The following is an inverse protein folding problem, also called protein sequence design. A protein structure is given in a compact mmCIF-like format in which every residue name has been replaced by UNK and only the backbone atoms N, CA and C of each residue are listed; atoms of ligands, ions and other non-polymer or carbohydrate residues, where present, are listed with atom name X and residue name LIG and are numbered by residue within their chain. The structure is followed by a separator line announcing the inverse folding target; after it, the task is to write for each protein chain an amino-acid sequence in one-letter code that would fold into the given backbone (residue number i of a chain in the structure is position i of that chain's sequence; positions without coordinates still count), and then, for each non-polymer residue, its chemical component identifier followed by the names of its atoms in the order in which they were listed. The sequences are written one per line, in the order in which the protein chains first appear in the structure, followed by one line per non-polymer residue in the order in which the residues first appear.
data_IF_469091026583
#
_entry.id   IF_469091026583
#
_cell.length_a   1.000
_cell.length_b   1.000
_cell.length_c   1.000
_cell.angle_alpha   90.00
_cell.angle_beta   90.00
_cell.angle_gamma   90.00
#
_symmetry.space_group_name_H-M   'P 1'
#
loop_
_entity.id
_entity.type
_entity.pdbx_description
1 polymer ?
#
# COMPACT_ATOMS: atom_id res chain seq x y z
N UNK A 1 12.00 -21.88 17.77
CA UNK A 1 11.96 -22.18 16.24
C UNK A 1 10.10 -22.95 16.49
N UNK A 2 9.55 -21.99 16.10
CA UNK A 2 7.74 -22.88 16.18
C UNK A 2 8.01 -22.81 14.40
N UNK A 3 7.84 -23.56 13.80
CA UNK A 3 7.20 -23.49 12.36
C UNK A 3 5.92 -23.11 12.07
N UNK A 4 6.16 -21.89 10.52
CA UNK A 4 5.07 -21.05 10.68
C UNK A 4 3.08 -22.04 10.31
N UNK A 5 2.55 -21.05 11.01
CA UNK A 5 1.22 -21.54 10.99
C UNK A 5 0.90 -21.93 9.52
N UNK A 6 0.35 -22.97 9.39
CA UNK A 6 -0.32 -24.02 7.62
C UNK A 6 -1.60 -23.23 8.29
N UNK A 7 -1.92 -22.75 6.51
CA UNK A 7 -3.51 -22.60 6.02
C UNK A 7 -4.35 -22.91 7.12
N UNK A 8 -4.32 -23.85 7.26
CA UNK A 8 -5.56 -24.95 8.16
C UNK A 8 -5.65 -24.42 9.46
N UNK A 9 -5.16 -23.28 10.01
CA UNK A 9 -5.12 -22.45 11.46
C UNK A 9 -5.92 -21.98 11.95
N UNK A 10 -6.33 -20.80 10.74
CA UNK A 10 -6.59 -19.24 10.88
C UNK A 10 -8.42 -19.15 11.09
N UNK A 11 -9.22 -20.59 10.95
CA UNK A 11 -10.88 -20.45 11.44
C UNK A 11 -10.49 -20.21 12.87
N UNK A 12 -10.00 -20.99 13.99
CA UNK A 12 -9.90 -20.67 15.08
C UNK A 12 -9.90 -19.23 15.77
N UNK A 13 -8.37 -18.10 15.15
CA UNK A 13 -8.17 -16.94 15.06
C UNK A 13 -9.23 -16.44 14.32
N UNK A 14 -10.46 -16.32 13.28
CA UNK A 14 -11.14 -15.58 12.81
C UNK A 14 -12.70 -15.46 13.63
N UNK A 15 -12.56 -17.38 14.38
CA UNK A 15 -13.90 -17.17 15.15
C UNK A 15 -13.75 -16.61 16.09
N UNK A 16 -12.37 -15.99 16.68
CA UNK A 16 -12.33 -15.71 17.99
C UNK A 16 -12.41 -13.84 18.20
N UNK A 17 -11.87 -13.25 16.38
CA UNK A 17 -12.11 -11.82 16.37
C UNK A 17 -13.11 -11.75 16.43
N UNK A 18 -14.34 -12.35 15.43
CA UNK A 18 -16.03 -12.47 15.41
C UNK A 18 -16.77 -12.60 16.93
N UNK A 19 -15.94 -13.04 17.79
CA UNK A 19 -16.71 -13.69 18.75
C UNK A 19 -16.97 -12.25 19.75
N UNK A 20 -16.34 -11.31 19.56
CA UNK A 20 -15.66 -9.75 20.02
C UNK A 20 -14.53 -9.24 20.31
N UNK A 21 -14.69 -8.05 21.24
CA UNK A 21 -13.18 -7.59 21.29
C UNK A 21 -12.67 -7.81 22.64
N UNK A 22 -11.66 -8.10 22.78
CA UNK A 22 -11.01 -8.18 24.07
C UNK A 22 -11.00 -7.08 24.67
N UNK A 23 -11.03 -6.13 24.64
CA UNK A 23 -11.23 -4.71 25.50
C UNK A 23 -12.24 -3.56 24.88
N UNK A 24 -13.58 -4.21 24.94
CA UNK A 24 -14.86 -3.57 24.56
C UNK A 24 -14.39 -1.98 24.57
N UNK A 25 -14.43 -1.10 25.82
CA UNK A 25 -13.92 0.37 26.16
C UNK A 25 -12.94 0.90 25.52
N UNK A 26 -12.18 0.46 25.03
CA UNK A 26 -11.13 0.27 24.34
C UNK A 26 -10.95 1.30 22.99
N UNK A 27 -10.38 2.36 22.72
CA UNK A 27 -10.50 2.93 21.66
C UNK A 27 -10.02 2.34 20.66
N UNK A 28 -10.83 2.35 19.45
CA UNK A 28 -10.20 1.50 18.43
C UNK A 28 -9.59 2.87 17.32
N UNK A 29 -10.52 4.03 17.03
CA UNK A 29 -10.10 5.41 16.77
C UNK A 29 -9.79 5.81 18.06
N UNK A 30 -8.23 6.39 17.57
CA UNK A 30 -8.14 7.27 18.97
C UNK A 30 -8.77 8.15 19.78
N UNK A 31 -9.10 8.39 20.93
CA UNK A 31 -10.34 9.63 21.09
C UNK A 31 -11.54 9.65 20.80
N UNK A 32 -12.03 8.49 19.62
CA UNK A 32 -13.34 8.61 19.44
C UNK A 32 -14.42 7.75 18.64
N UNK A 33 -14.02 6.55 18.93
CA UNK A 33 -14.77 5.32 18.14
C UNK A 33 -13.99 4.19 19.31
N UNK A 34 -15.18 3.42 20.34
CA UNK A 34 -14.40 2.28 20.66
C UNK A 34 -14.38 0.95 20.14
N UNK A 35 -13.62 -0.18 20.25
CA UNK A 35 -13.84 -1.44 19.75
C UNK A 35 -15.40 -2.06 19.88
N UNK A 36 -15.72 -1.72 21.07
CA UNK A 36 -17.61 -2.00 21.17
C UNK A 36 -18.32 -1.31 20.18
N UNK A 37 -17.80 -0.35 19.81
CA UNK A 37 -18.56 0.63 18.59
C UNK A 37 -18.65 0.03 17.38
N UNK A 38 -17.24 -0.04 17.03
CA UNK A 38 -16.87 -0.69 15.49
C UNK A 38 -17.19 -2.27 15.69
N UNK A 39 -17.90 -3.20 16.66
CA UNK A 39 -18.51 -4.43 16.60
C UNK A 39 -19.93 -4.27 16.81
N UNK A 40 -20.48 -3.16 17.02
CA UNK A 40 -21.89 -2.87 17.17
C UNK A 40 -22.23 -2.54 15.63
N UNK A 41 -21.32 -2.05 14.97
CA UNK A 41 -21.72 -1.05 13.79
C UNK A 41 -21.67 -2.51 13.05
N UNK A 42 -20.46 -3.29 12.86
CA UNK A 42 -20.42 -4.78 11.60
C UNK A 42 -21.57 -5.23 12.09
N UNK A 43 -22.47 -5.88 13.62
CA UNK A 43 -23.15 -6.41 13.64
C UNK A 43 -24.32 -5.74 12.85
N UNK A 44 -24.70 -4.80 13.33
CA UNK A 44 -25.73 -3.29 12.46
C UNK A 44 -25.88 -3.99 10.78
N UNK A 45 -24.20 -3.81 10.36
CA UNK A 45 -23.65 -3.49 8.69
C UNK A 45 -24.63 -5.17 8.55
N UNK A 46 -24.20 -6.34 8.79
CA UNK A 46 -24.27 -7.51 8.67
C UNK A 46 -26.27 -8.00 8.61
N UNK A 47 -27.06 -7.41 9.44
CA UNK A 47 -27.88 -7.60 9.05
C UNK A 47 -28.57 -6.71 7.87
N UNK A 48 -28.27 -5.74 8.01
CA UNK A 48 -28.94 -4.53 6.23
C UNK A 48 -28.37 -5.14 5.25
N UNK A 49 -27.01 -6.31 5.21
CA UNK A 49 -26.53 -6.68 4.11
C UNK A 49 -27.52 -7.92 3.76
N UNK A 50 -28.00 -8.78 4.87
CA UNK A 50 -28.74 -9.98 4.76
C UNK A 50 -30.08 -9.45 4.60
N UNK A 51 -30.64 -8.32 4.89
CA UNK A 51 -32.08 -7.90 4.53
C UNK A 51 -31.71 -7.82 2.90
N UNK A 52 -30.92 -6.66 2.22
CA UNK A 52 -30.67 -7.08 1.05
C UNK A 52 -30.35 -7.60 0.29
N UNK A 53 -29.98 -9.05 0.39
CA UNK A 53 -29.73 -9.80 -0.38
C UNK A 53 -28.14 -9.42 -1.13
N UNK A 54 -27.60 -8.27 -0.73
CA UNK A 54 -26.21 -7.57 -1.08
C UNK A 54 -25.07 -8.63 -1.09
N UNK A 55 -24.28 -9.16 -2.65
CA UNK A 55 -22.79 -9.81 -3.02
C UNK A 55 -21.78 -9.11 -2.64
N UNK A 56 -22.12 -7.27 -3.04
CA UNK A 56 -20.89 -6.69 -3.24
C UNK A 56 -21.08 -5.07 -3.05
N UNK A 57 -20.59 -4.67 -1.95
CA UNK A 57 -20.80 -3.64 -1.51
C UNK A 57 -19.28 -2.59 -1.71
N UNK A 58 -19.19 -1.76 -2.15
CA UNK A 58 -18.37 -0.31 -2.22
C UNK A 58 -17.87 0.30 -1.02
N UNK A 59 -17.26 0.54 -0.44
CA UNK A 59 -16.08 1.18 0.43
C UNK A 59 -16.13 2.82 -0.35
N UNK A 60 -16.98 3.33 0.21
CA UNK A 60 -16.60 4.81 -0.45
C UNK A 60 -16.40 5.79 0.78
N UNK A 61 -15.75 5.21 1.67
CA UNK A 61 -14.79 6.03 3.11
C UNK A 61 -13.64 5.80 3.09
N UNK A 62 -12.92 6.86 3.64
CA UNK A 62 -11.72 6.68 4.38
C UNK A 62 -11.66 6.66 6.16
N UNK A 63 -13.11 6.53 6.40
CA UNK A 63 -13.16 5.64 7.90
C UNK A 63 -12.94 4.45 7.84
N UNK A 64 -12.13 4.95 9.20
CA UNK A 64 -10.64 3.77 9.71
C UNK A 64 -12.47 2.31 9.85
N UNK A 65 -12.55 2.99 11.13
CA UNK A 65 -13.98 2.70 11.76
C UNK A 65 -15.10 1.51 11.27
N UNK A 66 -15.51 2.93 10.19
CA UNK A 66 -16.48 2.36 8.91
C UNK A 66 -15.46 0.86 8.56
N UNK A 67 -14.77 0.83 7.66
CA UNK A 67 -14.33 -0.02 7.21
C UNK A 67 -13.86 -0.94 8.26
N UNK A 68 -13.26 -0.83 8.88
CA UNK A 68 -13.19 -1.95 9.99
C UNK A 68 -14.56 -2.86 10.25
N UNK A 69 -15.69 -1.59 10.83
CA UNK A 69 -16.94 -2.59 11.01
C UNK A 69 -17.30 -2.85 9.65
N UNK A 70 -17.74 -3.16 8.46
CA UNK A 70 -17.37 -3.26 7.22
C UNK A 70 -17.06 -4.59 6.88
N UNK A 71 -15.41 -4.46 7.03
CA UNK A 71 -14.72 -6.01 7.43
C UNK A 71 -14.84 -7.12 8.30
N UNK A 72 -15.46 -6.59 9.77
CA UNK A 72 -16.21 -7.74 10.29
C UNK A 72 -17.26 -8.28 9.60
N UNK A 73 -18.05 -7.28 9.55
CA UNK A 73 -19.10 -8.01 8.19
C UNK A 73 -18.70 -8.94 7.45
N UNK A 74 -17.85 -8.34 6.52
CA UNK A 74 -17.59 -9.19 5.09
C UNK A 74 -17.19 -10.58 5.79
N UNK A 75 -16.21 -10.76 6.87
CA UNK A 75 -15.55 -11.85 7.51
C UNK A 75 -16.72 -13.11 7.93
N UNK A 76 -18.11 -12.49 8.82
CA UNK A 76 -19.22 -13.13 8.93
C UNK A 76 -19.74 -13.34 8.30
N UNK A 77 -19.66 -13.82 6.79
CA UNK A 77 -20.63 -14.14 5.50
C UNK A 77 -21.23 -13.09 4.85
N UNK A 78 -20.72 -11.55 5.44
CA UNK A 78 -21.60 -9.76 4.46
C UNK A 78 -21.06 -10.68 3.35
N UNK A 79 -20.96 -9.43 2.55
CA UNK A 79 -20.83 -9.41 0.68
C UNK A 79 -19.45 -8.98 0.56
N UNK A 80 -19.13 -9.64 -0.18
CA UNK A 80 -17.13 -8.93 -0.70
C UNK A 80 -17.06 -7.45 -1.03
N UNK A 81 -16.27 -6.81 -0.02
CA UNK A 81 -16.53 -5.38 0.04
C UNK A 81 -14.90 -5.14 -1.47
N UNK A 82 -15.52 -3.90 -2.03
CA UNK A 82 -14.61 -3.58 -3.29
C UNK A 82 -14.44 -1.91 -2.55
N UNK A 83 -12.97 -2.30 -2.78
CA UNK A 83 -12.12 -0.74 -2.26
C UNK A 83 -11.69 -0.42 -3.54
N UNK A 84 -12.09 1.24 -3.95
CA UNK A 84 -11.81 2.06 -5.20
C UNK A 84 -10.34 2.57 -4.79
N UNK A 85 -9.50 2.56 -5.55
CA UNK A 85 -8.27 3.45 -6.04
C UNK A 85 -8.24 4.53 -5.54
N UNK A 86 -8.91 5.39 -5.30
CA UNK A 86 -9.62 6.85 -5.64
C UNK A 86 -11.06 6.88 -5.40
N UNK A 87 -11.62 8.06 -4.72
CA UNK A 87 -12.80 8.08 -4.10
C UNK A 87 -13.90 9.17 -5.25
N UNK A 88 -12.75 9.42 -6.40
CA UNK A 88 -13.84 10.54 -7.10
C UNK A 88 -14.74 9.86 -7.94
N UNK A 89 -15.48 10.86 -8.54
CA UNK A 89 -17.13 9.81 -9.04
C UNK A 89 -16.26 8.96 -10.51
N UNK A 90 -15.17 9.48 -10.92
CA UNK A 90 -15.08 8.85 -12.10
C UNK A 90 -14.27 7.37 -11.74
N UNK A 91 -13.33 7.02 -10.61
CA UNK A 91 -13.06 5.71 -10.19
C UNK A 91 -14.11 5.46 -9.31
N UNK A 92 -15.35 5.79 -9.17
CA UNK A 92 -16.38 4.86 -8.69
C UNK A 92 -16.85 4.37 -9.95
N UNK A 93 -16.95 5.28 -10.73
CA UNK A 93 -17.68 4.69 -12.20
C UNK A 93 -16.40 3.68 -12.92
N UNK A 94 -15.61 3.71 -13.17
CA UNK A 94 -14.79 2.54 -13.34
C UNK A 94 -14.48 1.44 -12.83
N UNK A 95 -14.96 1.79 -11.70
CA UNK A 95 -15.15 0.13 -10.22
C UNK A 95 -16.91 -0.29 -10.47
N UNK A 96 -17.65 -0.04 -10.70
CA UNK A 96 -19.35 0.03 -11.04
C UNK A 96 -19.35 -0.83 -12.39
N UNK A 97 -18.72 -0.29 -13.60
CA UNK A 97 -18.44 -0.59 -15.00
C UNK A 97 -17.80 -2.15 -14.92
N UNK A 98 -16.74 -2.08 -13.92
CA UNK A 98 -16.11 -3.59 -13.90
C UNK A 98 -16.88 -4.56 -12.83
N UNK A 99 -17.41 -4.45 -12.41
CA UNK A 99 -18.17 -5.00 -11.27
C UNK A 99 -19.62 -5.26 -11.00
N UNK A 100 -20.47 -4.04 -11.67
CA UNK A 100 -22.00 -4.12 -11.51
C UNK A 100 -22.22 -3.52 -10.06
N UNK A 101 -21.31 -3.21 -9.32
CA UNK A 101 -21.72 -2.76 -7.84
C UNK A 101 -22.48 -1.45 -7.92
N UNK A 102 -23.98 -1.60 -7.36
CA UNK A 102 -24.71 -1.01 -7.02
C UNK A 102 -24.86 -0.20 -5.68
N UNK A 103 -24.47 -0.76 -4.76
CA UNK A 103 -24.25 0.04 -3.34
C UNK A 103 -22.69 0.43 -2.80
N UNK A 104 -22.69 1.63 -2.12
CA UNK A 104 -21.68 1.82 -1.54
C UNK A 104 -22.10 2.69 0.18
N UNK A 105 -21.06 2.13 0.64
CA UNK A 105 -21.12 2.58 2.15
C UNK A 105 -20.16 3.74 2.24
N UNK A 106 -20.53 4.74 3.00
CA UNK A 106 -19.89 5.78 3.43
C UNK A 106 -19.99 6.35 4.57
N UNK A 107 -19.29 7.49 5.41
CA UNK A 107 -19.40 8.69 5.94
C UNK A 107 -20.05 9.99 5.79
N UNK A 108 -19.87 10.42 4.51
CA UNK A 108 -20.18 11.41 3.85
C UNK A 108 -21.22 11.20 3.13
N UNK A 109 -21.87 12.15 2.46
CA UNK A 109 -22.57 12.24 0.67
C UNK A 109 -22.00 12.40 0.10
N UNK A 110 -21.83 11.74 -1.31
CA UNK A 110 -20.80 11.97 -1.97
C UNK A 110 -21.31 12.08 -3.37
N UNK A 111 -20.37 12.40 -4.16
CA UNK A 111 -21.23 12.25 -5.66
C UNK A 111 -21.02 10.79 -6.58
N UNK A 112 -21.73 10.25 -6.65
CA UNK A 112 -21.93 9.15 -7.16
C UNK A 112 -22.43 8.19 -8.51
N UNK A 113 -21.44 7.79 -8.91
CA UNK A 113 -22.16 7.07 -10.54
C UNK A 113 -23.70 6.54 -10.34
N UNK A 114 -24.16 7.11 -11.66
CA UNK A 114 -26.01 6.47 -12.12
C UNK A 114 -26.28 5.41 -11.55
N UNK A 115 -26.93 4.97 -11.01
CA UNK A 115 -27.52 3.50 -10.23
C UNK A 115 -26.62 2.95 -8.88
N UNK A 116 -25.86 3.74 -8.44
CA UNK A 116 -25.05 3.39 -7.26
C UNK A 116 -26.20 3.99 -5.96
N UNK A 117 -26.40 3.44 -5.32
CA UNK A 117 -26.97 4.36 -3.85
C UNK A 117 -25.92 4.63 -2.73
N UNK A 118 -25.96 5.23 -1.90
CA UNK A 118 -25.04 5.56 -0.76
C UNK A 118 -25.89 5.02 0.43
N UNK A 119 -25.32 4.32 1.29
CA UNK A 119 -25.79 4.12 2.60
C UNK A 119 -24.46 4.72 3.82
N UNK A 120 -25.21 5.55 4.78
CA UNK A 120 -24.40 6.31 5.13
C UNK A 120 -24.91 5.32 7.07
N UNK A 121 -24.37 4.94 7.37
CA UNK A 121 -24.55 4.20 8.76
C UNK A 121 -24.37 5.14 9.90
N UNK A 122 -25.08 5.43 10.96
CA UNK A 122 -24.94 6.16 12.01
C UNK A 122 -24.49 5.37 12.79
N UNK A 123 -23.78 5.79 13.85
CA UNK A 123 -22.93 5.29 14.95
C UNK A 123 -23.70 5.35 16.13
N UNK A 124 -24.45 4.61 16.54
CA UNK A 124 -24.76 4.27 17.98
C UNK A 124 -25.76 3.55 17.75
N UNK A 125 -26.56 3.36 16.57
CA UNK A 125 -27.93 2.87 16.23
C UNK A 125 -27.70 0.85 16.27
N UNK A 126 -26.27 0.60 16.67
CA UNK A 126 -26.93 -0.71 17.34
C UNK A 126 -26.35 -1.44 18.24
N UNK A 127 -27.27 -2.58 18.90
CA UNK A 127 -27.28 -3.31 20.35
C UNK A 127 -25.46 -3.74 20.46
N UNK A 128 -25.05 -2.69 21.39
CA UNK A 128 -23.85 -3.15 22.40
C UNK A 128 -23.52 -4.75 22.48
N UNK A 129 -24.70 -5.14 22.19
CA UNK A 129 -24.57 -6.89 22.62
C UNK A 129 -24.07 -7.32 21.70
N UNK A 130 -24.41 -7.45 20.39
CA UNK A 130 -24.19 -8.17 19.31
C UNK A 130 -22.94 -8.55 18.94
N UNK A 131 -22.77 -10.12 19.25
CA UNK A 131 -21.86 -10.71 18.36
C UNK A 131 -22.38 -10.96 16.85
N UNK A 132 -21.26 -11.06 16.16
CA UNK A 132 -21.02 -11.21 14.73
C UNK A 132 -21.39 -12.75 14.47
N UNK A 133 -22.34 -13.23 14.34
CA UNK A 133 -22.68 -14.43 14.05
C UNK A 133 -21.69 -14.98 12.43
N UNK A 134 -20.51 -16.28 13.35
CA UNK A 134 -19.94 -17.09 11.99
C UNK A 134 -20.38 -17.96 10.96
N UNK A 135 -20.13 -17.01 9.83
CA UNK A 135 -20.50 -17.80 8.89
C UNK A 135 -19.67 -17.85 7.60
N UNK A 136 -19.09 -19.16 7.31
CA UNK A 136 -18.51 -19.71 6.67
C UNK A 136 -16.72 -18.69 6.05
N UNK A 137 -15.96 -19.36 7.02
CA UNK A 137 -14.41 -18.00 6.87
C UNK A 137 -13.63 -18.33 6.00
N UNK A 138 -13.38 -19.04 5.50
CA UNK A 138 -12.35 -19.48 3.95
C UNK A 138 -12.29 -18.52 2.44
N UNK A 139 -13.95 -17.64 2.29
CA UNK A 139 -14.19 -17.76 0.99
C UNK A 139 -13.45 -16.33 0.64
N UNK A 140 -13.59 -15.48 -0.45
CA UNK A 140 -13.08 -14.30 -0.59
C UNK A 140 -13.82 -13.07 -0.08
N UNK A 141 -13.03 -11.88 0.87
CA UNK A 141 -13.86 -11.20 1.61
C UNK A 141 -13.46 -9.76 0.99
N UNK A 142 -12.36 -9.19 0.01
CA UNK A 142 -12.40 -7.99 -0.36
C UNK A 142 -12.02 -8.33 -1.61
N UNK A 143 -11.86 -7.32 -2.48
CA UNK A 143 -11.63 -6.48 -3.81
C UNK A 143 -10.32 -5.29 -3.78
N UNK A 144 -9.37 -4.79 -4.58
CA UNK A 144 -8.95 -4.10 -4.20
C UNK A 144 -8.98 -3.48 -5.80
N UNK A 145 -8.99 -2.37 -5.74
CA UNK A 145 -8.87 -1.95 -7.31
C UNK A 145 -7.96 -1.14 -7.28
N UNK A 146 -7.05 -1.63 -8.31
CA UNK A 146 -5.81 -0.68 -8.35
C UNK A 146 -5.58 0.12 -10.11
N UNK A 147 -5.24 1.37 -9.92
CA UNK A 147 -4.52 2.07 -11.47
C UNK A 147 -3.64 0.96 -11.73
N UNK A 148 -3.78 0.10 -13.00
CA UNK A 148 -2.88 -0.56 -13.58
C UNK A 148 -1.83 0.41 -14.15
N UNK A 149 -0.55 -0.36 -13.80
CA UNK A 149 0.45 0.17 -14.56
C UNK A 149 0.25 0.87 -16.37
N UNK A 150 -1.07 -0.43 -16.82
CA UNK A 150 -1.11 0.08 -18.48
C UNK A 150 -2.33 1.10 -18.37
N UNK A 151 -2.62 1.77 -17.36
CA UNK A 151 -3.98 3.01 -17.20
C UNK A 151 -4.85 1.68 -17.44
N UNK A 152 -4.98 0.83 -17.37
CA UNK A 152 -6.46 -0.33 -17.09
C UNK A 152 -6.31 -0.80 -15.83
N UNK A 153 -7.41 -0.47 -15.25
CA UNK A 153 -7.37 -0.86 -13.68
C UNK A 153 -7.74 -2.47 -13.62
N UNK A 154 -6.99 -2.86 -12.00
CA UNK A 154 -6.87 -4.16 -12.20
C UNK A 154 -8.29 -4.49 -10.54
N UNK A 155 -8.19 -5.48 -10.57
CA UNK A 155 -9.16 -5.81 -9.09
C UNK A 155 -7.98 -7.18 -8.69
N UNK A 156 -8.05 -7.21 -7.54
CA UNK A 156 -7.37 -7.81 -6.98
C UNK A 156 -8.14 -8.55 -5.61
N UNK A 157 -8.50 -9.60 -5.68
CA UNK A 157 -9.26 -10.74 -4.48
C UNK A 157 -8.17 -10.84 -3.65
N UNK A 158 -8.65 -10.44 -2.41
CA UNK A 158 -8.34 -11.39 -0.82
C UNK A 158 -8.68 -12.18 -0.33
N UNK A 159 -8.64 -13.32 0.21
CA UNK A 159 -8.99 -14.01 1.48
C UNK A 159 -9.25 -13.50 2.63
N UNK A 160 -9.81 -13.87 3.87
CA UNK A 160 -9.48 -13.96 5.13
C UNK A 160 -8.17 -14.63 5.42
N UNK A 161 -7.93 -15.77 4.80
CA UNK A 161 -6.52 -16.12 4.75
C UNK A 161 -5.26 -15.29 4.47
N UNK A 162 -5.71 -14.28 3.02
CA UNK A 162 -4.66 -13.03 2.63
C UNK A 162 -4.32 -12.46 3.76
N UNK A 163 -5.18 -11.80 4.43
CA UNK A 163 -5.32 -10.41 5.22
C UNK A 163 -5.00 -10.78 6.55
N UNK A 164 -6.07 -11.95 7.62
CA UNK A 164 -5.78 -12.26 8.65
C UNK A 164 -4.28 -12.50 8.78
N UNK A 165 -4.52 -13.21 8.02
CA UNK A 165 -2.42 -14.22 8.38
C UNK A 165 -1.50 -13.06 7.97
N UNK A 166 -1.56 -12.06 7.40
CA UNK A 166 -0.28 -11.10 6.88
C UNK A 166 -0.41 -10.38 8.27
N UNK A 167 -1.31 -9.96 8.67
CA UNK A 167 -1.52 -9.01 9.92
C UNK A 167 -1.17 -9.78 11.25
N UNK A 168 -1.47 -11.55 11.48
CA UNK A 168 -1.11 -12.25 12.24
C UNK A 168 0.34 -12.07 12.74
N UNK A 169 1.13 -12.05 11.06
CA UNK A 169 2.56 -11.88 11.12
C UNK A 169 3.39 -11.31 11.45
N UNK A 170 3.05 -9.90 11.10
CA UNK A 170 3.08 -8.88 11.03
C UNK A 170 3.02 -8.18 12.49
N UNK A 171 1.87 -8.81 13.45
CA UNK A 171 1.84 -8.06 15.06
C UNK A 171 2.79 -8.94 15.54
N UNK A 172 3.09 -10.74 15.52
CA UNK A 172 4.32 -11.24 16.00
C UNK A 172 5.79 -10.37 15.63
N UNK A 173 5.85 -10.64 14.37
CA UNK A 173 7.44 -9.77 14.32
C UNK A 173 7.62 -8.74 14.52
N UNK A 174 6.89 -7.33 14.67
CA UNK A 174 6.64 -5.98 14.82
C UNK A 174 6.83 -6.01 16.71
N UNK A 175 6.15 -6.82 17.10
CA UNK A 175 5.39 -7.20 18.60
C UNK A 175 4.38 -5.90 18.79
N UNK A 176 3.57 -5.81 17.74
CA UNK A 176 2.43 -4.86 18.13
C UNK A 176 0.96 -5.65 19.16
N UNK A 177 1.20 -4.68 19.33
CA UNK A 177 0.12 -5.48 21.06
C UNK A 177 -0.67 -3.85 21.18
N UNK A 178 -2.07 -4.46 21.71
CA UNK A 178 -3.36 -3.45 22.35
C UNK A 178 -2.45 -1.75 23.01
N UNK A 179 -1.05 -1.82 23.38
CA UNK A 179 -0.62 -1.03 24.03
C UNK A 179 0.08 -0.19 22.80
N UNK A 180 0.04 -0.21 21.58
CA UNK A 180 0.66 0.62 20.88
C UNK A 180 -0.61 1.44 20.24
N UNK A 181 -0.33 2.63 19.42
CA UNK A 181 -1.24 3.51 19.17
C UNK A 181 0.02 3.73 18.01
N UNK A 182 -1.10 3.96 16.64
CA UNK A 182 -0.57 4.00 15.09
C UNK A 182 -1.03 5.32 14.48
N UNK A 183 0.11 6.52 13.56
CA UNK A 183 -0.26 7.18 12.95
C UNK A 183 -0.14 6.50 11.68
N UNK A 184 -0.98 6.33 10.35
CA UNK A 184 -1.26 6.06 9.20
C UNK A 184 -1.42 7.14 8.14
N UNK A 185 0.08 7.48 7.78
CA UNK A 185 -0.12 8.34 6.46
C UNK A 185 -0.71 8.31 4.93
N UNK A 186 -1.47 7.28 5.09
CA UNK A 186 -1.65 6.29 3.83
C UNK A 186 -3.37 6.20 3.68
N UNK A 187 -3.75 6.22 2.71
CA UNK A 187 -5.24 6.06 2.73
C UNK A 187 -5.48 4.64 2.97
N UNK A 188 -6.57 3.70 3.78
CA UNK A 188 -7.27 2.53 4.34
C UNK A 188 -7.96 2.25 2.76
N UNK A 189 -8.35 2.97 1.98
CA UNK A 189 -8.05 2.06 0.42
C UNK A 189 -7.40 1.29 -0.06
N UNK A 190 -5.90 1.77 -0.12
CA UNK A 190 -5.26 0.79 -0.29
C UNK A 190 -4.33 -0.56 0.56
N UNK A 191 -3.72 -1.43 0.29
CA UNK A 191 -3.72 -2.50 0.58
C UNK A 191 -2.63 -2.29 2.16
N UNK A 192 -1.51 -1.34 1.97
CA UNK A 192 -0.70 -0.95 2.73
C UNK A 192 -1.40 -0.09 3.97
N UNK A 193 -2.22 0.56 3.99
CA UNK A 193 -2.93 1.55 5.09
C UNK A 193 -4.30 0.55 5.03
N UNK A 194 -4.89 -0.13 4.51
CA UNK A 194 -5.91 -1.08 5.04
C UNK A 194 -5.50 -1.90 6.06
N UNK A 195 -4.41 -3.00 5.86
CA UNK A 195 -3.34 -3.54 6.47
C UNK A 195 -3.20 -3.31 7.74
N UNK A 196 -2.17 -2.38 7.87
CA UNK A 196 -1.91 -1.25 9.20
C UNK A 196 -2.64 -0.27 9.86
N UNK A 197 -3.69 0.52 9.11
CA UNK A 197 -4.60 0.75 10.01
C UNK A 197 -5.59 0.64 10.38
N UNK A 198 -6.18 -0.88 9.86
CA UNK A 198 -7.50 -0.95 9.92
C UNK A 198 -7.07 -2.54 10.32
N UNK A 199 -6.85 -3.61 9.54
CA UNK A 199 -6.56 -4.96 9.84
C UNK A 199 -5.49 -5.68 10.87
N UNK A 200 -4.53 -5.29 11.13
CA UNK A 200 -3.60 -4.81 11.88
C UNK A 200 -4.32 -4.62 13.49
N UNK A 201 -4.59 -3.03 13.98
CA UNK A 201 -5.54 -3.01 15.16
C UNK A 201 -6.30 -3.94 15.54
N UNK A 202 -7.32 -4.79 14.03
CA UNK A 202 -8.17 -5.65 14.72
C UNK A 202 -7.78 -6.69 15.46
N UNK A 203 -6.32 -7.09 15.00
CA UNK A 203 -6.18 -8.55 15.73
C UNK A 203 -5.22 -8.18 16.54
N UNK A 204 -5.09 -7.20 16.88
CA UNK A 204 -3.94 -6.51 17.68
C UNK A 204 -4.41 -5.96 19.23
N UNK A 205 -5.85 -5.29 19.02
CA UNK A 205 -6.41 -4.36 19.86
C UNK A 205 -5.49 -3.29 20.41
N UNK A 206 -4.80 -2.53 18.93
CA UNK A 206 -4.03 -1.43 19.08
C UNK A 206 -4.99 -0.29 18.45
N UNK A 207 -4.64 0.81 18.70
CA UNK A 207 -5.42 1.97 18.72
C UNK A 207 -4.91 2.51 17.83
N UNK A 208 -5.67 3.26 16.26
CA UNK A 208 -5.52 3.55 14.88
C UNK A 208 -5.93 5.77 15.32
N UNK A 209 -5.17 6.13 14.47
CA UNK A 209 -5.74 7.51 14.89
C UNK A 209 -6.37 7.93 13.45
N UNK A 210 -7.49 8.51 13.87
CA UNK A 210 -8.69 8.70 13.20
C UNK A 210 -7.89 9.43 11.72
N UNK A 211 -7.18 10.28 11.65
CA UNK A 211 -6.45 11.22 10.67
C UNK A 211 -5.71 10.74 9.98
N UNK A 212 -6.08 10.65 8.54
CA UNK A 212 -4.63 10.72 8.06
C UNK A 212 -3.49 11.45 7.23
N UNK A 213 -2.90 12.01 8.28
CA UNK A 213 -2.22 13.37 7.46
C UNK A 213 -1.00 13.26 6.79
N UNK A 214 -1.22 14.17 5.88
CA UNK A 214 -0.65 13.94 3.96
C UNK A 214 0.55 15.29 4.14
N UNK A 215 0.40 16.08 5.68
CA UNK A 215 1.51 17.82 4.94
C UNK A 215 2.54 17.37 6.36
N UNK A 216 3.74 17.22 6.27
CA UNK A 216 4.95 17.26 7.17
C UNK A 216 4.99 17.63 9.01
N UNK A 217 3.93 18.87 8.75
CA UNK A 217 3.67 19.30 9.94
C UNK A 217 2.35 18.26 10.53
N UNK A 218 1.52 17.96 10.31
CA UNK A 218 0.19 17.45 10.17
C UNK A 218 0.79 15.83 11.15
N UNK A 219 1.84 15.72 9.96
CA UNK A 219 2.49 14.52 10.68
C UNK A 219 3.10 14.33 11.87
N UNK A 220 4.05 15.38 11.82
CA UNK A 220 4.37 15.84 13.12
C UNK A 220 3.59 15.75 14.17
N UNK A 221 2.58 16.73 14.39
CA UNK A 221 1.68 16.90 15.13
C UNK A 221 0.87 15.93 15.82
N UNK A 222 0.54 15.11 14.37
CA UNK A 222 -0.53 13.52 14.61
C UNK A 222 0.41 12.70 15.57
N UNK A 223 1.87 12.37 15.61
CA UNK A 223 2.60 11.49 16.32
C UNK A 223 2.72 11.77 17.21
N UNK A 224 2.99 13.51 17.54
CA UNK A 224 3.68 13.72 19.09
C UNK A 224 2.59 14.03 20.14
N UNK A 225 1.12 14.34 19.49
CA UNK A 225 0.14 14.73 20.61
C UNK A 225 -0.15 13.41 20.66
N UNK A 226 -0.36 12.57 20.00
CA UNK A 226 -1.09 11.19 20.33
C UNK A 226 0.26 10.00 21.29
N UNK A 227 1.17 10.46 21.24
CA UNK A 227 2.12 9.53 21.76
C UNK A 227 2.40 8.46 21.10
N UNK A 228 2.12 8.43 19.04
CA UNK A 228 1.98 7.58 18.60
C UNK A 228 3.15 6.85 18.49
N UNK A 229 3.28 5.33 18.68
CA UNK A 229 4.36 4.39 18.97
C UNK A 229 4.36 3.84 17.19
N UNK A 230 3.99 3.77 16.48
CA UNK A 230 3.69 2.91 15.11
C UNK A 230 3.57 4.30 14.15
N UNK A 231 4.60 4.20 13.51
CA UNK A 231 4.63 5.54 12.27
C UNK A 231 4.40 4.74 10.91
N UNK A 232 3.18 4.42 9.90
CA UNK A 232 2.90 3.88 8.86
C UNK A 232 3.00 4.75 7.92
N UNK A 233 3.87 5.34 6.95
CA UNK A 233 3.93 5.78 5.91
C UNK A 233 4.99 5.58 3.99
N UNK A 234 5.09 6.81 3.64
CA UNK A 234 5.45 6.17 2.78
C UNK A 234 7.07 7.27 2.29
N UNK A 235 7.45 7.57 1.39
CA UNK A 235 9.25 7.46 1.11
C UNK A 235 9.08 8.98 0.66
N UNK A 236 7.78 9.27 0.07
CA UNK A 236 7.34 10.93 0.06
C UNK A 236 7.33 11.89 1.07
N UNK A 237 6.32 11.18 2.37
CA UNK A 237 6.49 12.27 3.83
C UNK A 237 7.77 11.66 4.02
N UNK A 238 8.34 10.97 4.33
CA UNK A 238 9.94 10.86 4.75
C UNK A 238 10.92 12.07 4.28
N UNK A 239 10.84 12.23 3.11
CA UNK A 239 11.32 13.42 2.22
C UNK A 239 10.83 14.43 2.60
N UNK A 240 9.49 14.97 2.94
CA UNK A 240 9.32 16.11 3.33
C UNK A 240 9.08 16.12 5.14
N UNK A 241 9.66 15.34 5.71
CA UNK A 241 10.48 15.53 6.89
C UNK A 241 11.74 15.32 7.09
N UNK A 242 12.16 15.73 6.47
CA UNK A 242 13.68 16.33 6.49
C UNK A 242 13.65 17.80 7.03
N UNK A 243 14.44 17.59 7.88
CA UNK A 243 14.96 19.19 8.83
C UNK A 243 13.52 19.85 9.97
N UNK A 244 12.78 18.59 9.75
CA UNK A 244 11.29 18.70 10.74
C UNK A 244 12.33 18.14 12.43
N UNK A 245 11.32 18.52 13.98
CA UNK A 245 11.82 17.71 14.70
C UNK A 245 12.00 17.07 14.46
N UNK A 246 11.71 16.18 15.88
CA UNK A 246 11.85 14.56 16.27
C UNK A 246 10.46 14.47 16.35
N UNK A 247 10.44 13.23 16.13
CA UNK A 247 8.39 12.75 16.07
C UNK A 247 7.90 12.07 17.49
N UNK A 248 9.48 12.45 18.48
CA UNK A 248 8.97 12.44 20.11
C UNK A 248 9.79 10.60 20.28
N UNK A 249 9.37 10.58 21.60
CA UNK A 249 10.45 9.46 22.39
C UNK A 249 9.26 7.99 22.20
N UNK A 250 8.08 8.00 22.05
CA UNK A 250 7.07 6.87 22.07
C UNK A 250 7.75 6.51 20.72
N UNK A 251 7.89 6.59 19.91
CA UNK A 251 8.16 6.11 18.56
C UNK A 251 9.05 5.21 18.69
N UNK A 252 8.11 3.79 18.43
CA UNK A 252 8.96 2.97 18.51
C UNK A 252 9.42 2.16 17.25
N UNK A 253 8.66 2.66 16.10
CA UNK A 253 8.60 2.06 15.07
C UNK A 253 8.07 2.54 13.76
N UNK A 254 8.57 3.07 12.90
CA UNK A 254 8.25 4.26 11.84
C UNK A 254 8.79 3.02 10.60
N UNK A 255 7.67 2.50 9.20
CA UNK A 255 7.43 1.56 8.32
C UNK A 255 7.41 2.29 7.12
N UNK A 256 8.10 1.72 5.85
CA UNK A 256 7.94 2.52 4.56
C UNK A 256 7.36 1.65 3.89
N UNK A 257 6.88 1.73 2.70
CA UNK A 257 5.96 1.10 1.85
C UNK A 257 5.75 1.89 0.57
N UNK A 258 5.11 1.48 -0.60
CA UNK A 258 4.72 1.80 -1.82
C UNK A 258 5.61 2.30 -2.86
N UNK A 259 7.51 2.21 -2.42
CA UNK A 259 8.38 2.84 -3.50
C UNK A 259 9.59 2.69 -2.81
N UNK A 260 10.50 3.23 -3.73
CA UNK A 260 11.88 2.84 -2.87
C UNK A 260 12.49 3.63 -1.87
N UNK A 261 12.96 3.97 -0.75
CA UNK A 261 13.56 4.69 0.16
C UNK A 261 14.70 5.48 0.07
N UNK A 262 14.82 6.81 -0.17
CA UNK A 262 16.43 7.00 -0.39
C UNK A 262 17.38 7.10 1.06
N UNK A 263 18.49 6.78 0.39
CA UNK A 263 19.32 6.39 1.65
C UNK A 263 19.51 8.25 2.52
N UNK A 264 19.73 8.97 1.71
CA UNK A 264 19.69 10.61 2.46
C UNK A 264 18.00 10.93 3.34
N UNK A 265 17.00 10.25 3.11
CA UNK A 265 15.95 10.28 3.25
C UNK A 265 15.73 9.55 4.94
N UNK A 266 16.09 7.98 4.32
CA UNK A 266 16.54 6.99 6.08
C UNK A 266 17.58 8.09 6.61
N UNK A 267 18.37 8.43 6.44
CA UNK A 267 19.82 9.07 7.10
C UNK A 267 19.35 10.40 8.01
N UNK A 268 18.11 11.34 6.97
CA UNK A 268 17.70 12.45 8.12
C UNK A 268 16.23 12.07 8.61
N UNK A 269 16.12 10.99 8.38
CA UNK A 269 14.79 10.88 9.76
C UNK A 269 15.57 10.02 11.09
N UNK A 270 16.82 8.90 10.59
CA UNK A 270 17.46 8.31 11.55
C UNK A 270 18.11 9.22 12.80
N UNK A 271 18.51 10.68 11.69
CA UNK A 271 19.15 11.70 12.91
C UNK A 271 18.51 12.09 14.01
N UNK A 272 16.88 11.85 14.00
CA UNK A 272 16.03 12.50 15.14
C UNK A 272 15.39 11.70 15.52
N UNK A 273 15.31 10.13 15.20
CA UNK A 273 14.08 9.58 15.58
C UNK A 273 14.79 8.14 15.62
N UNK A 274 15.49 7.68 16.81
CA UNK A 274 16.04 6.15 17.20
C UNK A 274 15.42 4.91 16.72
N UNK A 275 13.86 4.97 16.50
CA UNK A 275 13.45 3.66 15.93
C UNK A 275 14.01 3.53 14.03
N UNK A 276 14.25 4.56 13.66
CA UNK A 276 14.53 4.24 12.10
C UNK A 276 13.37 3.93 11.33
N UNK A 277 14.14 3.48 10.27
CA UNK A 277 12.84 2.95 9.12
C UNK A 277 13.03 1.81 8.35
N UNK A 278 11.96 0.85 8.47
CA UNK A 278 11.70 -0.55 8.18
C UNK A 278 11.19 -0.58 7.07
N UNK A 279 11.50 -0.50 5.75
CA UNK A 279 11.16 -0.94 4.50
C UNK A 279 10.45 -2.19 4.21
N UNK A 280 8.94 -2.08 3.57
CA UNK A 280 8.05 -3.34 3.30
C UNK A 280 7.61 -3.48 1.82
N UNK A 281 8.62 -4.38 1.61
CA UNK A 281 8.26 -5.07 0.09
C UNK A 281 7.25 -5.35 0.02
N UNK A 282 6.28 -5.44 -1.30
CA UNK A 282 4.81 -6.19 -1.54
C UNK A 282 4.13 -5.58 -2.43
N UNK A 283 3.01 -6.06 -3.13
CA UNK A 283 2.46 -5.40 -3.96
C UNK A 283 1.20 -6.09 -3.07
N UNK A 284 -0.01 -4.92 -4.16
CA UNK A 284 -1.73 -5.45 -3.95
C UNK A 284 -1.83 -7.37 -4.55
N UNK A 285 -1.59 -7.55 -5.35
CA UNK A 285 -1.10 -8.83 -5.55
C UNK A 285 -0.88 -9.85 -4.43
N UNK A 286 0.65 -9.76 -4.33
CA UNK A 286 1.20 -10.46 -3.63
C UNK A 286 1.22 -10.32 -2.05
N UNK A 287 0.54 -9.31 -1.71
CA UNK A 287 0.57 -8.84 -0.45
C UNK A 287 2.46 -8.75 0.25
N UNK A 288 2.67 -8.53 1.48
CA UNK A 288 4.18 -8.50 1.91
C UNK A 288 5.01 -9.58 1.56
N UNK A 289 5.77 -9.46 1.32
CA UNK A 289 7.36 -10.02 0.77
C UNK A 289 8.38 -10.25 1.94
N UNK A 290 8.66 -9.39 2.03
CA UNK A 290 10.25 -9.05 2.82
C UNK A 290 10.34 -7.40 3.12
N UNK A 291 11.38 -7.34 4.41
CA UNK A 291 11.34 -6.10 5.33
C UNK A 291 12.77 -6.33 4.79
N UNK A 292 13.03 -4.24 4.92
CA UNK A 292 14.93 -4.30 5.36
C UNK A 292 14.77 -3.35 6.12
N UNK A 293 15.46 -3.09 7.74
CA UNK A 293 15.94 -2.46 8.47
C UNK A 293 16.49 -1.75 8.10
N UNK A 294 15.95 -0.21 7.26
CA UNK A 294 16.86 0.39 7.31
C UNK A 294 17.69 1.69 7.96
N UNK A 295 17.03 1.61 8.93
CA UNK A 295 17.84 2.26 10.54
C UNK A 295 19.31 1.55 10.88
N UNK A 296 19.12 0.36 10.46
CA UNK A 296 20.54 -0.67 11.04
C UNK A 296 21.19 -0.79 10.08
N UNK A 297 20.99 -0.61 8.99
CA UNK A 297 22.24 -0.31 7.52
C UNK A 297 21.93 -1.45 6.70
N UNK A 298 20.64 -2.00 6.63
CA UNK A 298 20.58 -3.30 6.21
C UNK A 298 20.54 -2.51 4.41
N UNK A 299 20.90 -3.65 3.50
CA UNK A 299 21.04 -3.11 2.25
C UNK A 299 20.21 -4.20 1.51
N UNK A 300 19.56 -5.34 1.72
CA UNK A 300 18.94 -6.51 0.92
C UNK A 300 17.46 -6.52 2.14
N UNK A 301 16.72 -6.57 1.65
CA UNK A 301 15.14 -7.29 1.86
C UNK A 301 15.53 -8.97 2.14
N UNK A 302 14.91 -9.19 3.56
CA UNK A 302 14.77 -10.41 3.85
C UNK A 302 13.44 -10.39 4.12
N UNK A 303 12.91 -11.95 3.21
CA UNK A 303 11.93 -12.26 3.11
C UNK A 303 10.90 -12.43 4.58
N UNK A 304 9.65 -12.41 4.63
CA UNK A 304 8.81 -13.28 5.80
C UNK A 304 8.95 -14.64 5.74
N UNK A 305 9.51 -14.70 6.85
CA UNK A 305 9.36 -16.38 7.22
C UNK A 305 7.96 -17.38 6.66
N UNK A 306 7.11 -16.70 6.29
CA UNK A 306 6.36 -17.46 5.67
C UNK A 306 6.07 -17.31 3.91
N UNK A 307 7.24 -16.59 3.32
CA UNK A 307 7.39 -16.90 2.07
C UNK A 307 8.73 -17.21 1.52
N UNK A 308 8.35 -18.08 0.93
CA UNK A 308 9.53 -19.01 -0.16
C UNK A 308 9.75 -17.68 -1.66
N UNK A 309 11.03 -17.81 -1.63
CA UNK A 309 11.42 -17.40 -2.79
C UNK A 309 12.66 -17.74 -3.39
N UNK A 310 12.59 -17.58 -4.77
CA UNK A 310 13.75 -17.60 -5.76
C UNK A 310 14.07 -16.54 -6.72
N UNK A 311 14.97 -16.71 -7.58
CA UNK A 311 15.49 -16.34 -9.16
C UNK A 311 15.51 -17.14 -10.01
N UNK A 312 14.79 -16.85 -10.98
CA UNK A 312 14.70 -17.47 -12.54
C UNK A 312 15.48 -16.15 -13.47
N UNK A 313 16.22 -16.29 -13.86
CA UNK A 313 16.49 -15.22 -15.31
C UNK A 313 16.51 -14.06 -14.33
N UNK A 314 16.93 -13.63 -13.10
CA UNK A 314 17.01 -12.52 -12.65
C UNK A 314 15.48 -12.20 -11.86
N UNK A 315 14.53 -12.57 -12.27
CA UNK A 315 13.14 -12.37 -11.88
C UNK A 315 13.08 -12.96 -10.35
N UNK A 316 12.28 -12.24 -9.75
CA UNK A 316 12.29 -12.51 -8.21
C UNK A 316 10.69 -13.31 -8.51
N UNK A 317 10.56 -14.49 -7.58
CA UNK A 317 9.53 -15.54 -7.74
C UNK A 317 9.71 -15.62 -6.07
N UNK A 318 8.30 -16.04 -5.91
CA UNK A 318 7.62 -15.99 -4.75
C UNK A 318 6.48 -17.29 -4.57
N UNK A 319 6.73 -17.75 -3.38
CA UNK A 319 5.19 -18.59 -2.85
C UNK A 319 4.96 -18.17 -1.39
N UNK A 320 3.66 -17.70 -1.29
CA UNK A 320 3.32 -17.06 -0.75
C UNK A 320 1.71 -17.17 -0.06
N UNK A 321 1.32 -17.59 1.21
CA UNK A 321 0.08 -17.36 1.60
C UNK A 321 -1.01 -16.23 1.66
N UNK A 322 0.14 -15.07 1.04
CA UNK A 322 -1.05 -14.07 0.90
C UNK A 322 -0.73 -13.32 -0.16
N UNK A 323 -0.70 -14.25 -1.13
CA UNK A 323 -0.98 -14.15 -2.69
C UNK A 323 -2.31 -13.80 -3.07
N UNK A 324 -2.78 -13.27 -3.80
CA UNK A 324 -4.08 -12.72 -4.48
C UNK A 324 -4.57 -14.88 -5.10
N UNK A 325 -5.66 -14.61 -5.05
CA UNK A 325 -6.37 -16.43 -5.82
C UNK A 325 -6.39 -15.83 -7.18
N UNK A 326 -6.18 -14.31 -8.19
CA UNK A 326 -6.66 -14.08 -9.39
C UNK A 326 -4.94 -14.36 -9.88
N UNK A 327 -3.90 -14.40 -9.12
CA UNK A 327 -2.77 -14.68 -9.48
C UNK A 327 -2.55 -16.38 -10.73
N UNK A 328 -2.17 -16.14 -11.60
CA UNK A 328 -1.33 -17.37 -12.59
C UNK A 328 -0.05 -17.79 -11.38
N UNK A 329 -0.31 -18.95 -11.52
CA UNK A 329 0.71 -19.44 -10.78
C UNK A 329 1.17 -20.53 -11.60
N UNK A 330 2.83 -20.49 -11.70
CA UNK A 330 3.24 -21.38 -12.65
C UNK A 330 3.14 -23.46 -11.83
N UNK A 331 3.39 -23.97 -13.05
CA UNK A 331 3.28 -25.37 -12.22
C UNK A 331 3.91 -26.12 -11.07
N UNK A 332 5.00 -25.38 -10.58
CA UNK A 332 5.59 -25.42 -9.26
C UNK A 332 4.95 -25.09 -8.39
N UNK A 333 3.99 -24.09 -8.50
CA UNK A 333 3.12 -23.06 -7.40
C UNK A 333 4.00 -21.67 -7.22
N UNK A 334 4.84 -21.07 -7.92
CA UNK A 334 5.51 -19.83 -7.84
C UNK A 334 4.89 -18.86 -8.89
N UNK A 335 4.79 -17.90 -7.95
CA UNK A 335 4.48 -16.77 -8.79
C UNK A 335 5.56 -15.81 -9.16
N UNK A 336 5.60 -15.80 -10.39
CA UNK A 336 6.89 -14.72 -11.19
C UNK A 336 6.27 -13.48 -10.95
N UNK A 337 7.43 -12.36 -9.99
CA UNK A 337 6.96 -11.11 -10.13
C UNK A 337 7.10 -10.48 -11.30
N UNK A 338 6.60 -9.26 -11.04
CA UNK A 338 7.29 -8.33 -12.42
C UNK A 338 8.46 -7.37 -11.81
N UNK A 339 9.55 -7.69 -11.05
CA UNK A 339 10.21 -7.44 -10.18
C UNK A 339 11.82 -8.35 -10.59
N UNK A 340 12.69 -7.29 -10.72
CA UNK A 340 14.07 -8.22 -11.21
C UNK A 340 14.88 -8.13 -9.64
N UNK A 341 15.43 -9.27 -9.37
CA UNK A 341 16.15 -8.92 -7.97
C UNK A 341 17.78 -9.87 -8.12
N UNK A 342 18.50 -9.53 -7.29
CA UNK A 342 19.74 -10.14 -7.05
C UNK A 342 19.92 -10.65 -5.58
N UNK A 343 20.08 -12.18 -5.87
CA UNK A 343 20.55 -12.76 -4.26
C UNK A 343 21.20 -11.72 -3.73
N UNK A 344 21.36 -11.28 -2.21
CA UNK A 344 22.37 -11.28 -1.32
C UNK A 344 22.75 -11.73 0.13
N UNK A 345 23.61 -12.93 0.19
CA UNK A 345 23.96 -13.38 0.95
C UNK A 345 23.11 -14.87 0.65
N UNK A 346 22.80 -15.68 1.75
CA UNK A 346 21.97 -16.61 1.94
C UNK A 346 20.50 -16.64 2.31
N UNK A 347 20.13 -15.55 2.28
CA UNK A 347 18.45 -15.31 2.92
C UNK A 347 17.98 -14.10 2.32
N UNK A 348 18.43 -13.51 1.55
CA UNK A 348 17.99 -11.93 1.28
C UNK A 348 18.35 -11.60 -0.27
N UNK A 349 17.04 -10.48 -0.51
CA UNK A 349 17.59 -10.26 -1.79
C UNK A 349 17.33 -8.48 -2.36
N UNK A 350 18.07 -8.13 -3.36
CA UNK A 350 18.16 -6.49 -3.76
C UNK A 350 17.53 -6.61 -4.86
N UNK A 351 16.69 -5.58 -5.06
CA UNK A 351 15.71 -5.07 -5.93
C UNK A 351 16.56 -4.65 -7.14
N UNK A 352 16.25 -4.88 -8.28
CA UNK A 352 17.28 -4.09 -9.39
C UNK A 352 16.37 -3.53 -10.52
N UNK A 353 14.90 -2.98 -9.73
CA UNK A 353 13.76 -2.74 -10.84
C UNK A 353 12.64 -3.27 -11.72
N UNK A 354 12.28 -2.81 -12.04
CA UNK A 354 11.09 -3.84 -12.92
C UNK A 354 11.33 -4.31 -14.35
N UNK A 355 10.50 -5.28 -14.47
CA UNK A 355 10.83 -5.94 -15.94
C UNK A 355 10.12 -5.25 -17.02
N UNK A 356 8.86 -4.21 -16.86
CA UNK A 356 8.52 -3.19 -17.36
C UNK A 356 8.89 -1.68 -17.35
N UNK A 357 10.15 -1.78 -17.25
CA UNK A 357 11.20 -0.49 -17.16
C UNK A 357 12.08 -0.86 -18.04
N UNK A 358 12.43 -2.24 -19.00
CA UNK A 358 13.21 -2.58 -19.76
C UNK A 358 12.58 -1.95 -20.88
N UNK A 359 12.63 -1.35 -22.01
CA UNK A 359 12.32 -0.78 -23.35
C UNK A 359 12.96 -1.44 -24.47
N UNK A 360 12.90 -1.27 -25.52
CA UNK A 360 13.74 -1.56 -26.67
C UNK A 360 13.46 -0.19 -27.55
N UNK A 361 14.84 0.51 -27.85
CA UNK A 361 14.93 1.98 -28.80
C UNK A 361 16.08 1.76 -29.83
N UNK A 362 15.20 1.66 -31.05
CA UNK A 362 16.08 1.25 -32.02
C UNK A 362 16.37 -0.28 -32.34
N UNK A 363 16.29 -1.23 -31.82
CA UNK A 363 16.13 -2.49 -31.46
C UNK A 363 17.53 -2.98 -30.30
N UNK A 364 17.66 -2.19 -29.83
CA UNK A 364 18.38 -2.36 -28.90
C UNK A 364 17.90 -1.98 -27.09
N UNK A 365 18.38 -2.72 -26.35
CA UNK A 365 17.45 -3.09 -24.89
C UNK A 365 17.73 -1.84 -24.35
N UNK A 366 17.15 -1.28 -23.34
CA UNK A 366 17.18 0.06 -22.74
C UNK A 366 16.77 -0.19 -21.37
N UNK A 367 17.60 -0.26 -20.28
CA UNK A 367 16.56 0.04 -18.52
C UNK A 367 16.50 1.40 -18.17
N UNK A 368 15.41 1.84 -17.98
CA UNK A 368 15.01 3.37 -17.72
C UNK A 368 15.54 3.29 -16.13
N UNK A 369 15.66 2.29 -15.29
CA UNK A 369 15.96 2.60 -14.01
C UNK A 369 17.08 2.78 -13.74
N UNK A 370 17.86 2.23 -14.98
CA UNK A 370 19.29 2.92 -14.74
C UNK A 370 19.66 4.31 -15.10
N UNK A 371 18.99 4.78 -16.00
CA UNK A 371 19.10 6.14 -16.47
C UNK A 371 18.04 6.81 -15.11
N UNK A 372 17.29 6.51 -14.42
CA UNK A 372 16.38 6.84 -13.57
C UNK A 372 17.28 7.67 -12.28
N UNK A 373 18.44 6.69 -12.03
CA UNK A 373 19.51 6.07 -10.94
C UNK A 373 20.58 7.18 -11.35
N UNK A 374 21.02 7.67 -12.72
CA UNK A 374 22.01 8.55 -12.85
C UNK A 374 21.64 9.83 -12.40
N UNK A 375 20.17 9.86 -12.72
CA UNK A 375 19.83 11.21 -12.80
C UNK A 375 19.31 12.07 -11.71
N UNK A 376 19.60 10.68 -10.66
CA UNK A 376 18.45 11.40 -9.62
C UNK A 376 20.01 11.02 -8.42
N UNK A 377 21.25 10.66 -8.85
CA UNK A 377 22.40 10.95 -8.66
C UNK A 377 23.07 12.06 -8.42
N UNK A 378 22.23 12.78 -9.38
CA UNK A 378 23.01 14.57 -9.06
C UNK A 378 22.47 15.44 -8.80
N UNK A 379 23.51 16.36 -8.48
CA UNK A 379 22.90 17.49 -7.41
C UNK A 379 22.08 18.31 -7.55
N UNK A 380 21.22 18.71 -6.77
CA UNK A 380 19.91 19.69 -7.04
C UNK A 380 18.70 18.59 -7.72
N UNK A 381 18.90 17.54 -7.89
CA UNK A 381 17.54 16.32 -8.63
C UNK A 381 17.13 16.03 -7.40
N UNK A 382 16.04 16.66 -6.81
CA UNK A 382 14.67 15.59 -5.93
C UNK A 382 14.57 14.78 -6.38
N UNK A 383 13.67 14.40 -7.17
CA UNK A 383 12.89 13.28 -7.76
C UNK A 383 13.30 13.65 -9.50
N UNK A 384 12.74 12.02 -9.91
CA UNK A 384 13.00 12.08 -11.61
C UNK A 384 11.96 10.85 -12.02
N UNK A 385 11.08 11.13 -13.14
CA UNK A 385 10.79 9.69 -13.48
C UNK A 385 11.26 9.49 -15.48
N UNK A 386 11.72 8.35 -15.96
CA UNK A 386 11.80 8.14 -17.22
C UNK A 386 10.98 7.42 -17.84
N UNK A 387 10.91 7.72 -18.66
CA UNK A 387 9.50 7.39 -19.87
C UNK A 387 9.92 6.85 -20.71
N UNK A 388 9.44 5.33 -21.75
CA UNK A 388 9.48 4.65 -22.66
C UNK A 388 7.88 5.63 -23.63
N UNK A 389 8.04 6.78 -24.91
CA UNK A 389 7.09 6.91 -25.30
C UNK A 389 7.16 6.55 -26.82
N UNK A 390 6.00 6.35 -27.25
CA UNK A 390 6.11 5.47 -28.58
C UNK A 390 6.71 6.72 -29.54
N UNK A 391 6.95 6.40 -30.35
CA UNK A 391 7.26 7.54 -31.78
C UNK A 391 6.23 7.57 -32.60
N UNK A 392 5.46 8.53 -32.96
CA UNK A 392 5.25 8.50 -34.35
C UNK A 392 5.33 7.90 -35.57
N UNK A 393 4.88 7.14 -36.50
CA UNK A 393 5.32 6.28 -37.26
C UNK A 393 5.73 4.73 -37.07
N UNK A 394 5.78 4.40 -36.02
CA UNK A 394 5.72 2.63 -35.44
C UNK A 394 6.91 2.35 -35.39
N UNK A 395 8.12 3.08 -35.41
CA UNK A 395 9.58 2.93 -35.66
C UNK A 395 10.47 2.33 -33.89
N UNK A 396 9.59 2.41 -32.87
CA UNK A 396 9.87 2.17 -31.21
C UNK A 396 9.80 3.11 -30.86
N UNK A 397 10.40 3.48 -29.46
CA UNK A 397 10.40 4.08 -27.94
C UNK A 397 11.55 4.80 -27.96
N UNK A 398 11.06 6.29 -27.96
CA UNK A 398 12.10 7.81 -27.17
C UNK A 398 11.74 7.30 -25.73
N UNK A 399 13.19 7.68 -25.00
CA UNK A 399 13.42 8.13 -23.94
C UNK A 399 13.51 9.63 -23.59
N UNK A 400 12.34 9.87 -22.38
CA UNK A 400 11.79 10.83 -22.11
C UNK A 400 12.68 11.03 -20.51
N UNK A 401 13.05 11.74 -20.17
CA UNK A 401 13.17 12.21 -18.42
C UNK A 401 12.44 13.44 -18.02
N UNK A 402 11.36 13.38 -16.84
CA UNK A 402 10.62 14.64 -16.04
C UNK A 402 11.83 14.51 -14.96
N UNK A 403 12.35 15.76 -14.68
CA UNK A 403 13.13 15.75 -13.40
C UNK A 403 13.00 16.93 -12.71
N UNK A 404 12.45 16.64 -11.50
CA UNK A 404 11.80 17.86 -10.10
C UNK A 404 13.48 18.31 -9.52
N UNK A 405 13.35 19.74 -9.14
CA UNK A 405 14.90 19.67 -8.32
C UNK A 405 14.82 21.69 -8.62
N UNK A 406 15.91 21.61 -7.78
CA UNK A 406 16.16 22.75 -7.63
C UNK A 406 17.59 23.20 -8.25
N UNK A 407 17.53 24.45 -8.96
CA UNK A 407 18.66 24.69 -10.07
C UNK A 407 19.49 23.72 -11.12
N UNK A 408 18.62 22.65 -11.53
CA UNK A 408 19.44 21.76 -12.42
C UNK A 408 18.84 21.83 -13.27
N UNK A 409 20.07 22.06 -14.42
CA UNK A 409 20.98 22.39 -15.47
C UNK A 409 20.71 21.26 -16.29
N UNK A 410 18.97 21.08 -17.94
CA UNK A 410 18.93 20.25 -18.54
C UNK A 410 20.08 20.17 -19.68
N UNK A 411 20.57 20.60 -20.40
CA UNK A 411 21.94 20.89 -20.98
C UNK A 411 22.95 20.39 -20.31
N UNK A 412 23.22 20.30 -19.29
CA UNK A 412 23.97 19.85 -18.07
C UNK A 412 23.87 18.55 -17.75
N UNK A 413 23.02 17.84 -17.28
CA UNK A 413 22.38 17.10 -16.98
C UNK A 413 22.49 16.34 -18.42
N UNK A 414 22.28 16.53 -19.74
CA UNK A 414 22.45 15.56 -20.44
C UNK A 414 23.54 15.08 -21.06
N UNK A 415 24.52 15.89 -20.60
CA UNK A 415 25.62 16.37 -20.88
C UNK A 415 26.73 15.03 -20.17
N UNK A 416 26.55 14.98 -18.69
CA UNK A 416 27.27 13.90 -17.99
C UNK A 416 26.14 12.53 -18.41
N UNK A 417 25.07 12.65 -18.43
CA UNK A 417 24.40 11.16 -19.04
C UNK A 417 24.89 11.14 -20.27
N UNK A 418 25.56 11.60 -21.25
CA UNK A 418 26.49 11.16 -22.35
C UNK A 418 27.39 10.62 -22.55
N UNK A 419 28.28 11.24 -21.19
CA UNK A 419 29.51 10.60 -21.07
C UNK A 419 28.87 8.98 -20.18
N UNK A 420 28.08 8.68 -19.92
CA UNK A 420 27.88 7.14 -18.97
C UNK A 420 26.84 6.63 -19.65
N UNK A 421 26.42 6.87 -20.45
CA UNK A 421 25.10 5.86 -21.64
C UNK A 421 25.42 6.10 -22.90
N UNK A 422 25.06 4.90 -23.75
CA UNK A 422 24.99 4.30 -25.02
C UNK A 422 24.24 5.38 -25.65
N UNK A 423 24.55 5.90 -27.04
CA UNK A 423 23.49 6.79 -27.32
C UNK A 423 22.20 6.64 -27.89
N UNK A 424 21.67 5.26 -27.76
CA UNK A 424 19.92 5.31 -27.73
C UNK A 424 19.25 5.23 -26.55
N UNK A 425 20.21 5.09 -25.37
CA UNK A 425 19.60 4.91 -24.16
C UNK A 425 19.63 6.48 -23.63
N UNK A 426 20.08 7.39 -24.22
CA UNK A 426 20.14 8.98 -24.01
C UNK A 426 18.70 9.54 -24.08
N UNK A 427 18.17 10.01 -22.74
CA UNK A 427 16.84 11.22 -22.98
C UNK A 427 17.22 11.77 -24.15
N UNK A 428 15.95 11.62 -24.80
CA UNK A 428 16.00 12.53 -26.26
C UNK A 428 15.23 14.06 -25.52
N UNK A 429 14.44 14.05 -24.40
CA UNK A 429 13.91 15.04 -23.82
C UNK A 429 13.97 14.90 -22.34
N UNK A 430 15.01 15.95 -21.75
CA UNK A 430 15.19 16.11 -20.41
C UNK A 430 14.23 17.41 -19.83
N UNK A 431 12.50 17.18 -19.12
CA UNK A 431 12.13 18.55 -18.81
C UNK A 431 11.93 18.65 -17.20
N UNK A 432 12.44 19.89 -17.19
CA UNK A 432 12.37 20.17 -15.49
C UNK A 432 11.28 20.76 -15.20
N UNK A 433 10.40 20.48 -13.50
CA UNK A 433 9.70 20.96 -13.45
C UNK A 433 9.83 20.91 -11.77
N UNK A 434 8.95 21.84 -11.13
CA UNK A 434 8.76 22.01 -9.62
C UNK A 434 8.25 20.61 -8.75
N UNK A 435 7.33 19.89 -9.35
CA UNK A 435 7.24 18.64 -8.47
C UNK A 435 6.53 17.72 -9.64
N UNK A 436 6.58 16.59 -9.31
CA UNK A 436 6.67 15.32 -10.51
C UNK A 436 5.17 15.07 -9.58
N UNK A 437 3.66 14.58 -10.90
CA UNK A 437 2.31 14.41 -10.31
C UNK A 437 2.65 13.03 -9.48
N UNK A 438 1.77 13.09 -8.22
CA UNK A 438 1.73 11.69 -7.88
C UNK A 438 0.15 11.36 -7.55
N UNK A 439 0.40 9.95 -7.76
CA UNK A 439 -1.23 9.35 -6.98
C UNK A 439 -1.60 9.62 -5.50
N UNK A 440 -2.82 9.87 -5.13
CA UNK A 440 -3.63 9.48 -3.53
C UNK A 440 -2.05 8.84 -2.81
N UNK A 441 -2.03 7.58 -3.88
CA UNK A 441 -1.01 6.28 -3.09
C UNK A 441 0.24 6.74 -2.79
N UNK A 442 1.02 7.88 -3.19
CA UNK A 442 1.81 8.10 -2.94
C UNK A 442 3.10 7.79 -4.18
N UNK A 443 2.27 7.14 -5.41
CA UNK A 443 3.17 6.75 -6.70
C UNK A 443 3.24 7.85 -7.71
N UNK A 444 3.96 8.01 -8.12
CA UNK A 444 4.24 8.74 -9.49
C UNK A 444 2.55 8.14 -10.58
N UNK A 445 2.15 9.39 -11.23
CA UNK A 445 0.69 9.69 -11.72
C UNK A 445 2.04 9.69 -13.45
N UNK A 446 1.57 8.24 -13.43
CA UNK A 446 2.06 8.05 -15.39
C UNK A 446 0.73 8.88 -16.19
N UNK A 447 0.08 8.90 -15.87
CA UNK A 447 -1.31 9.56 -16.64
C UNK A 447 -0.76 11.16 -16.78
N UNK A 448 -0.66 11.66 -15.88
CA UNK A 448 -0.19 12.97 -15.61
C UNK A 448 0.91 13.90 -15.74
N UNK A 449 2.52 12.44 -15.89
CA UNK A 449 3.50 12.76 -16.71
C UNK A 449 3.21 12.42 -17.80
N UNK A 450 2.61 11.64 -18.52
CA UNK A 450 2.45 11.21 -20.56
C UNK A 450 1.85 13.10 -20.24
N UNK A 451 1.10 13.56 -20.49
CA UNK A 451 0.43 15.10 -20.74
C UNK A 451 1.58 15.90 -20.16
N UNK A 452 2.41 15.87 -19.46
CA UNK A 452 4.05 16.93 -19.07
C UNK A 452 4.73 16.62 -20.24
N UNK A 453 4.83 15.15 -20.75
CA UNK A 453 5.81 14.98 -21.82
C UNK A 453 5.24 15.43 -23.54
N UNK A 454 3.82 15.69 -23.98
CA UNK A 454 3.59 16.17 -24.79
C UNK A 454 3.83 17.67 -25.45
#
# INVERSE_FOLDING_TARGET
MKQGHPASGLEPVVAELLAGPWSPEKDFLYGTTSFAAVYAMAAHLRTVFTDRNEELVCLATEDKGLIAAAFLAALAGGPVLLLPHALSKQALTDMQTATGVSVAIGDVARELPAGMEMMCPEWGMADPAGTVPLANSGGEVLRLFTGGSTGVPRLWAKTSTNIIGEALFLAEYFAVTRSDRIVATVSPCHIYGLLYSVVLPLVTGASVVPATPAFPGEIVEAVTATEATVLVSIPAHYRALRGKPSLGPFLRLALSSAGPLDEEDNNAFCQHNPAGIVEVYGSTETGGVGLRHRGRGEKAFKPYATVAWNLADQHLRIRSPYLSPDLTLDREGWFVTGDRAQAHGRDGFVLKGRVDSITKVGGKRVDLEEIRTLIRAQAGVLDCAVLAVAEQGGRGHRIVALVAGQGVDAPELRRMLAARLEPHALPRRIRVVDALPMTASGKHDRRAMQELIR
#
